data_IF_231685831091
#
_entry.id   IF_231685831091
#
_cell.length_a   1.000
_cell.length_b   1.000
_cell.length_c   1.000
_cell.angle_alpha   90.00
_cell.angle_beta   90.00
_cell.angle_gamma   90.00
#
_symmetry.space_group_name_H-M   'P 1'
#
loop_
_entity.id
_entity.type
_entity.pdbx_description
1 polymer ?
#
# COMPACT_ATOMS: atom_id res chain seq x y z
N UNK A 1 -11.64 -13.95 -12.65
CA UNK A 1 -12.32 -12.95 -11.84
C UNK A 1 -11.36 -12.60 -10.56
N UNK A 2 -11.20 -11.88 -10.00
CA UNK A 2 -10.33 -10.87 -9.17
C UNK A 2 -10.67 -11.49 -7.79
N UNK A 3 -9.41 -12.46 -7.30
CA UNK A 3 -9.17 -12.65 -6.23
C UNK A 3 -8.27 -12.22 -5.13
N UNK A 4 -8.39 -12.15 -3.96
CA UNK A 4 -7.23 -11.90 -3.32
C UNK A 4 -6.49 -12.76 -2.45
N UNK A 5 -5.09 -12.47 -1.97
CA UNK A 5 -4.68 -13.96 -1.94
C UNK A 5 -2.94 -13.24 -1.17
N UNK A 6 -2.26 -14.11 -0.01
CA UNK A 6 -0.93 -13.91 -0.20
C UNK A 6 0.07 -13.92 -1.22
N UNK A 7 0.78 -13.32 -1.44
CA UNK A 7 2.22 -13.02 -2.46
C UNK A 7 2.97 -14.25 -2.14
N UNK A 8 3.12 -15.16 -3.36
CA UNK A 8 3.78 -15.84 -3.34
C UNK A 8 5.50 -15.27 -3.82
N UNK A 9 6.67 -15.74 -3.78
CA UNK A 9 8.00 -15.45 -4.35
C UNK A 9 7.66 -15.59 -5.81
N UNK A 10 7.35 -15.76 -6.67
CA UNK A 10 6.66 -15.87 -7.96
C UNK A 10 6.17 -14.37 -8.34
N UNK A 11 5.68 -13.92 -7.58
CA UNK A 11 4.81 -12.80 -7.99
C UNK A 11 5.42 -11.44 -7.71
N UNK A 12 6.74 -11.59 -7.08
CA UNK A 12 7.65 -10.70 -6.94
C UNK A 12 7.91 -9.31 -7.95
N UNK A 13 8.76 -10.10 -9.34
CA UNK A 13 9.41 -9.58 -10.09
C UNK A 13 8.13 -9.48 -10.89
N UNK A 14 6.54 -9.30 -11.07
CA UNK A 14 5.77 -8.35 -11.33
C UNK A 14 5.66 -7.15 -10.72
N UNK A 15 5.73 -7.22 -9.35
CA UNK A 15 4.93 -5.97 -8.43
C UNK A 15 5.35 -5.22 -9.04
N UNK A 16 6.76 -4.35 -9.42
CA UNK A 16 7.37 -3.08 -9.46
C UNK A 16 6.75 -2.88 -10.50
N UNK A 17 6.26 -3.18 -11.73
CA UNK A 17 5.79 -3.22 -13.04
C UNK A 17 4.14 -2.12 -12.45
N UNK A 18 3.21 -2.89 -11.93
CA UNK A 18 2.00 -2.75 -11.11
C UNK A 18 2.50 -1.56 -10.54
N UNK A 19 2.69 -1.50 -9.72
CA UNK A 19 3.20 -0.23 -8.64
C UNK A 19 3.73 0.92 -9.95
N UNK A 20 4.61 1.14 -10.40
CA UNK A 20 4.96 1.78 -12.09
C UNK A 20 3.20 2.35 -12.55
N UNK A 21 2.83 1.16 -13.21
CA UNK A 21 1.27 1.62 -13.30
C UNK A 21 0.07 2.62 -12.58
N UNK A 22 0.41 1.85 -11.41
CA UNK A 22 -0.42 2.69 -10.18
C UNK A 22 -0.17 3.96 -10.05
N UNK A 23 1.24 4.57 -10.09
CA UNK A 23 1.47 5.31 -9.84
C UNK A 23 1.50 6.41 -10.93
N UNK A 24 1.41 6.06 -12.31
CA UNK A 24 0.87 7.02 -12.78
C UNK A 24 -0.03 8.22 -12.82
N UNK A 25 -1.55 7.69 -12.06
CA UNK A 25 -1.80 8.91 -11.65
C UNK A 25 -1.46 9.98 -10.84
N UNK A 26 -0.52 10.04 -10.46
CA UNK A 26 0.21 11.27 -9.85
C UNK A 26 0.69 12.16 -11.11
N UNK A 27 1.24 11.61 -12.23
CA UNK A 27 1.07 12.50 -13.40
C UNK A 27 -0.25 13.51 -13.50
N UNK A 28 -1.07 13.23 -13.42
CA UNK A 28 -2.17 14.05 -13.68
C UNK A 28 -2.90 15.35 -12.48
N UNK A 29 -1.57 14.68 -11.44
CA UNK A 29 -1.94 15.81 -10.38
C UNK A 29 -0.93 16.89 -10.22
N UNK A 30 0.38 16.97 -11.37
CA UNK A 30 1.40 17.72 -11.62
C UNK A 30 2.41 16.75 -10.30
N UNK A 31 2.36 15.85 -10.40
CA UNK A 31 3.34 15.24 -9.22
C UNK A 31 3.98 14.02 -9.96
N UNK A 32 4.61 14.31 -11.28
CA UNK A 32 5.28 13.58 -11.94
C UNK A 32 6.45 12.63 -11.33
N UNK A 33 7.31 13.53 -11.21
CA UNK A 33 8.36 12.40 -10.26
C UNK A 33 7.84 11.61 -9.30
N UNK A 34 7.05 11.91 -8.66
CA UNK A 34 6.50 10.43 -7.99
C UNK A 34 6.19 9.19 -8.29
N UNK A 35 5.51 9.17 -10.33
CA UNK A 35 5.33 8.46 -10.38
C UNK A 35 6.93 8.13 -11.49
N UNK A 36 7.82 8.44 -11.45
CA UNK A 36 9.30 8.33 -12.01
C UNK A 36 10.13 8.01 -11.04
N UNK A 37 9.69 7.81 -9.36
CA UNK A 37 10.62 7.34 -8.59
C UNK A 37 10.31 5.82 -8.55
N UNK A 38 11.52 5.23 -7.89
CA UNK A 38 12.01 3.98 -7.82
C UNK A 38 10.71 3.55 -7.25
N UNK A 39 10.59 2.16 -7.73
CA UNK A 39 9.26 1.31 -6.90
C UNK A 39 9.89 0.83 -5.45
N UNK A 40 9.00 0.04 -4.61
CA UNK A 40 9.54 -0.85 -3.71
C UNK A 40 10.63 -1.25 -3.78
N UNK A 41 11.38 -1.94 -3.12
CA UNK A 41 12.62 -2.89 -3.01
C UNK A 41 12.62 -3.84 -3.19
N UNK A 42 12.86 -4.72 -3.82
CA UNK A 42 12.35 -6.19 -3.80
C UNK A 42 13.09 -6.83 -2.85
N UNK A 43 13.98 -6.55 -1.92
CA UNK A 43 14.33 -7.45 -0.81
C UNK A 43 13.45 -7.37 0.13
N UNK A 44 13.04 -5.88 0.27
CA UNK A 44 11.69 -5.50 1.33
C UNK A 44 10.38 -6.13 1.20
N UNK A 45 10.27 -5.94 -0.45
CA UNK A 45 8.95 -7.15 -1.11
C UNK A 45 8.66 -8.88 -0.25
N UNK A 46 10.36 -9.48 -0.79
CA UNK A 46 10.81 -10.72 -0.24
C UNK A 46 10.74 -10.65 1.21
N UNK A 47 10.92 -9.66 2.02
CA UNK A 47 10.98 -9.77 3.46
C UNK A 47 9.60 -10.04 3.89
N UNK A 48 8.18 -9.14 3.32
CA UNK A 48 6.67 -9.06 3.44
C UNK A 48 5.98 -10.32 2.62
N UNK A 49 6.70 -10.44 1.75
CA UNK A 49 6.34 -12.23 1.46
C UNK A 49 6.44 -13.36 2.32
N UNK A 50 7.65 -13.43 3.11
CA UNK A 50 7.92 -14.32 3.99
C UNK A 50 7.76 -14.36 5.39
N UNK A 51 7.18 -12.73 5.29
CA UNK A 51 6.25 -13.06 6.78
C UNK A 51 4.77 -12.46 6.65
N UNK A 52 4.65 -13.52 5.55
CA UNK A 52 3.07 -12.93 5.20
C UNK A 52 2.29 -12.03 5.10
N UNK A 53 3.20 -10.68 5.05
CA UNK A 53 2.26 -9.29 5.41
C UNK A 53 2.33 -8.66 3.68
N UNK A 54 2.28 -9.38 2.74
CA UNK A 54 2.10 -8.99 1.17
C UNK A 54 1.04 -9.81 0.73
N UNK A 55 0.13 -8.62 -0.04
CA UNK A 55 -0.89 -9.60 -0.64
C UNK A 55 -1.32 -9.11 -2.15
N UNK A 56 -1.57 -10.71 -2.74
CA UNK A 56 -1.56 -9.58 -4.61
C UNK A 56 -3.31 -9.70 -4.74
N UNK A 57 -3.90 -8.69 -5.30
CA UNK A 57 -5.05 -9.38 -6.30
C UNK A 57 -4.94 -9.55 -7.72
N UNK A 58 -5.23 -11.16 -7.88
CA UNK A 58 -4.72 -11.66 -8.84
C UNK A 58 -6.09 -11.86 -9.42
N UNK A 59 -5.57 -11.64 -11.11
CA UNK A 59 -6.82 -12.01 -12.15
C UNK A 59 -6.62 -13.58 -12.67
N UNK A 60 -7.96 -14.21 -12.18
CA UNK A 60 -8.06 -15.84 -13.35
C UNK A 60 -7.48 -16.15 -14.34
N UNK A 61 -6.32 -16.57 -14.71
CA UNK A 61 -6.12 -16.79 -16.16
C UNK A 61 -6.84 -17.44 -16.66
N UNK A 62 -7.51 -17.01 -18.03
CA UNK A 62 -7.68 -18.50 -19.01
C UNK A 62 -6.98 -18.97 -20.04
N UNK A 63 -5.47 -18.57 -20.27
CA UNK A 63 -4.68 -18.99 -20.74
C UNK A 63 -3.57 -19.87 -20.34
N UNK A 64 -3.39 -21.45 -20.89
CA UNK A 64 -3.37 -22.47 -21.02
C UNK A 64 -1.63 -22.80 -20.26
N UNK A 65 -0.84 -21.35 -21.22
CA UNK A 65 0.26 -21.16 -20.89
C UNK A 65 0.96 -20.62 -19.80
N UNK A 66 0.42 -20.03 -19.25
CA UNK A 66 0.54 -19.83 -17.49
C UNK A 66 -0.42 -20.24 -16.37
N UNK A 67 -0.10 -20.92 -16.42
CA UNK A 67 -0.31 -22.12 -14.74
C UNK A 67 -0.50 -20.96 -13.68
N UNK A 68 -1.13 -19.78 -13.67
CA UNK A 68 -0.69 -19.17 -12.49
C UNK A 68 -1.98 -17.77 -13.14
N UNK A 69 -2.84 -17.36 -11.49
CA UNK A 69 -3.40 -16.33 -11.88
C UNK A 69 -2.54 -14.85 -11.44
N UNK A 70 -2.77 -13.59 -12.57
CA UNK A 70 -2.15 -12.84 -12.96
C UNK A 70 -2.20 -11.18 -11.83
N UNK A 71 -0.96 -11.44 -10.91
CA UNK A 71 -0.89 -10.26 -10.26
C UNK A 71 -1.77 -8.76 -10.74
N UNK A 72 -2.80 -7.73 -10.21
CA UNK A 72 -3.10 -6.89 -10.84
C UNK A 72 -3.18 -5.07 -9.96
N UNK A 73 -2.74 -6.03 -8.78
CA UNK A 73 -2.54 -5.06 -7.58
C UNK A 73 -1.76 -5.54 -6.15
N UNK A 74 -1.38 -4.74 -5.59
CA UNK A 74 -0.61 -5.66 -4.45
C UNK A 74 -0.81 -4.55 -2.98
N UNK A 75 -0.51 -5.06 -1.77
CA UNK A 75 -0.68 -4.39 -0.59
C UNK A 75 0.65 -4.91 0.29
N UNK A 76 1.48 -3.83 0.73
CA UNK A 76 2.69 -4.48 1.68
C UNK A 76 2.84 -4.07 2.58
N UNK A 77 2.86 -4.28 3.86
CA UNK A 77 2.60 -4.45 4.99
C UNK A 77 3.71 -4.79 6.25
N UNK A 78 3.98 -4.18 7.33
CA UNK A 78 5.12 -4.32 8.52
C UNK A 78 4.96 -3.79 9.61
N UNK A 79 5.10 -4.44 10.94
CA UNK A 79 5.03 -3.47 12.19
C UNK A 79 6.01 -2.26 12.32
N UNK A 80 5.14 -1.78 12.54
CA UNK A 80 5.86 0.14 12.81
C UNK A 80 5.50 0.88 14.34
N UNK A 81 6.32 1.07 14.78
CA UNK A 81 5.44 2.08 16.45
C UNK A 81 4.53 0.78 17.11
N UNK A 82 4.54 -0.46 17.09
CA UNK A 82 3.76 -1.06 18.13
C UNK A 82 2.21 -1.27 16.82
N UNK A 83 2.45 -0.57 15.65
CA UNK A 83 1.03 -0.82 14.87
C UNK A 83 1.11 -1.97 13.64
N UNK A 84 0.27 -1.61 13.04
CA UNK A 84 0.82 -2.88 11.49
C UNK A 84 0.58 -1.67 10.59
N UNK A 85 1.47 -1.26 10.14
CA UNK A 85 1.79 -0.20 8.86
C UNK A 85 2.07 -0.52 7.42
N UNK A 86 1.00 -0.33 6.60
CA UNK A 86 0.50 -0.70 5.35
C UNK A 86 1.69 0.40 4.68
N UNK A 87 2.61 -0.42 3.81
CA UNK A 87 3.88 0.40 3.41
C UNK A 87 3.61 0.90 2.25
N UNK A 88 2.80 0.09 1.29
CA UNK A 88 2.19 -0.06 -0.19
C UNK A 88 1.21 -0.08 -0.93
N UNK A 89 0.38 0.32 -0.86
CA UNK A 89 -1.23 -0.01 -1.71
C UNK A 89 -1.06 0.45 -3.39
N UNK A 90 -1.18 -0.40 -4.23
CA UNK A 90 -0.65 -0.04 -5.48
C UNK A 90 -1.97 -1.12 -6.13
N UNK A 91 -2.44 -0.77 -7.32
CA UNK A 91 -3.41 -1.01 -8.35
C UNK A 91 -3.17 -0.86 -9.88
N UNK A 92 -2.68 -1.56 -10.53
CA UNK A 92 -2.67 -1.29 -11.71
C UNK A 92 -3.46 -0.42 -12.32
N UNK A 93 -3.20 0.65 -13.33
CA UNK A 93 -4.00 1.93 -13.48
C UNK A 93 -5.21 1.21 -14.49
N UNK A 94 -5.17 0.40 -15.22
CA UNK A 94 -6.65 -0.41 -15.56
C UNK A 94 -7.13 -1.03 -14.96
N UNK A 95 -7.05 -1.61 -14.14
CA UNK A 95 -7.80 -1.77 -12.49
C UNK A 95 -7.98 -1.25 -11.67
N UNK A 96 -7.87 0.09 -11.69
CA UNK A 96 -8.09 1.08 -10.28
C UNK A 96 -9.57 1.39 -10.60
N UNK A 97 -10.18 1.68 -9.59
CA UNK A 97 -11.80 2.27 -9.34
C UNK A 97 -12.80 1.25 -9.39
N UNK A 98 -12.22 -0.24 -9.33
CA UNK A 98 -13.17 -1.42 -9.30
C UNK A 98 -12.76 -2.12 -8.08
N UNK A 99 -13.03 -1.15 -7.11
CA UNK A 99 -13.04 -1.62 -5.63
C UNK A 99 -11.54 -2.42 -5.07
N UNK A 100 -10.83 -2.94 -6.22
CA UNK A 100 -9.55 -3.73 -5.86
C UNK A 100 -8.57 -3.38 -4.52
N UNK A 101 -8.56 -1.69 -3.90
CA UNK A 101 -7.50 -1.38 -3.58
C UNK A 101 -8.36 -1.48 -1.96
N UNK A 102 -9.50 -1.37 -1.90
CA UNK A 102 -10.50 -1.86 -0.92
C UNK A 102 -10.43 -3.49 -0.36
N UNK A 103 -10.40 -3.98 -1.13
CA UNK A 103 -10.83 -6.14 -0.80
C UNK A 103 -9.03 -5.94 -0.35
N UNK A 104 -8.22 -5.59 -1.03
CA UNK A 104 -6.36 -5.35 -0.54
C UNK A 104 -6.50 -5.13 1.09
N UNK A 105 -6.68 -3.64 1.41
CA UNK A 105 -6.68 -3.40 2.64
C UNK A 105 -7.27 -3.82 3.52
N UNK A 106 -8.60 -4.45 2.93
CA UNK A 106 -9.40 -5.23 3.92
C UNK A 106 -9.01 -6.53 4.75
N UNK A 107 -8.12 -6.90 3.77
CA UNK A 107 -7.36 -8.78 3.95
C UNK A 107 -6.49 -8.65 4.88
N UNK A 108 -5.78 -7.42 4.42
CA UNK A 108 -4.68 -6.81 5.47
C UNK A 108 -5.31 -6.70 7.07
N UNK A 109 -6.43 -5.59 7.08
CA UNK A 109 -6.52 -5.07 8.12
C UNK A 109 -7.22 -6.52 8.73
N UNK A 110 -7.93 -7.55 8.05
CA UNK A 110 -8.51 -8.58 8.89
C UNK A 110 -7.55 -9.77 9.65
N UNK A 111 -6.50 -9.78 8.78
CA UNK A 111 -4.95 -10.03 9.14
C UNK A 111 -4.46 -9.48 10.48
N UNK A 112 -4.16 -8.30 10.59
CA UNK A 112 -3.80 -7.16 11.32
C UNK A 112 -4.72 -7.96 12.88
N UNK A 113 -6.00 -7.87 12.57
CA UNK A 113 -6.85 -7.59 14.12
C UNK A 113 -6.55 -8.94 14.85
N UNK A 114 -6.24 -10.27 13.78
CA UNK A 114 -6.34 -11.64 14.09
C UNK A 114 -4.90 -11.74 14.84
N UNK A 115 -3.90 -10.97 14.17
CA UNK A 115 -2.40 -10.67 15.09
C UNK A 115 -2.04 -10.21 16.07
N UNK A 116 -3.73 -9.35 16.81
CA UNK A 116 -3.45 -8.63 18.12
C UNK A 116 -2.80 -6.96 17.52
N UNK A 117 -2.70 -6.68 16.48
CA UNK A 117 -2.22 -5.31 16.10
C UNK A 117 -3.60 -4.16 16.99
N UNK A 118 -3.15 -3.42 17.37
CA UNK A 118 -4.54 -2.58 18.00
C UNK A 118 -4.90 -1.81 16.82
N UNK A 119 -4.04 -1.26 15.93
CA UNK A 119 -4.38 -0.14 14.69
C UNK A 119 -3.35 -0.22 13.71
N UNK A 120 -3.94 -0.15 12.53
CA UNK A 120 -3.29 0.17 10.78
C UNK A 120 -2.58 1.14 10.67
N UNK A 121 -2.19 1.88 10.57
CA UNK A 121 -1.55 3.06 10.21
C UNK A 121 -0.82 3.00 8.56
N UNK A 122 -0.37 3.98 7.97
CA UNK A 122 0.04 4.39 6.52
C UNK A 122 0.53 6.06 6.56
N UNK A 123 1.07 6.37 5.75
CA UNK A 123 1.63 7.61 5.39
C UNK A 123 0.95 7.68 3.92
N UNK A 124 0.61 9.60 4.03
CA UNK A 124 -0.01 9.62 2.60
C UNK A 124 -0.23 10.72 2.29
N UNK A 125 -0.36 10.97 1.24
CA UNK A 125 -0.80 12.74 0.84
C UNK A 125 -2.30 13.23 1.29
N UNK A 126 -2.33 14.23 2.15
CA UNK A 126 -3.84 14.66 2.54
C UNK A 126 -4.62 14.85 1.62
N UNK A 127 -4.35 15.78 0.70
CA UNK A 127 -5.40 16.16 -0.27
C UNK A 127 -5.62 15.64 -1.15
N UNK A 128 -4.90 14.25 -1.82
CA UNK A 128 -5.60 13.69 -3.26
C UNK A 128 -6.43 12.66 -2.97
N UNK A 129 -7.45 13.25 -3.29
CA UNK A 129 -8.86 12.09 -3.66
C UNK A 129 -8.53 10.45 -3.39
N UNK A 130 -7.41 10.10 -4.22
CA UNK A 130 -6.93 8.50 -4.02
C UNK A 130 -6.05 8.44 -2.65
N UNK A 131 -5.57 9.36 -1.99
CA UNK A 131 -4.92 9.36 -0.88
C UNK A 131 -5.78 9.80 0.75
N UNK A 132 -5.73 10.63 0.83
CA UNK A 132 -6.04 11.07 2.22
C UNK A 132 -7.82 11.18 2.51
N UNK A 133 -8.49 11.26 1.35
CA UNK A 133 -10.00 11.52 1.55
C UNK A 133 -10.26 9.63 1.16
N UNK A 134 -9.61 9.29 0.51
CA UNK A 134 -9.83 7.25 0.87
C UNK A 134 -9.78 6.58 1.05
N UNK A 135 -8.38 6.70 2.09
CA UNK A 135 -8.42 6.33 3.47
C UNK A 135 -9.72 6.91 4.39
N UNK A 136 -9.95 8.33 4.60
CA UNK A 136 -10.92 8.49 5.60
C UNK A 136 -12.15 7.98 5.34
N UNK A 137 -12.32 7.56 4.34
CA UNK A 137 -13.94 7.11 3.94
C UNK A 137 -13.82 5.44 4.08
N UNK A 138 -12.74 4.69 4.50
CA UNK A 138 -12.37 2.99 5.14
C UNK A 138 -11.97 3.79 6.34
N UNK A 139 -12.26 4.60 7.32
CA UNK A 139 -12.24 4.83 8.80
C UNK A 139 -11.37 4.72 9.35
N UNK A 140 -10.10 5.78 8.61
CA UNK A 140 -8.83 5.74 8.94
C UNK A 140 -8.82 7.38 9.59
N UNK A 141 -8.31 8.08 10.44
CA UNK A 141 -7.93 9.46 10.86
C UNK A 141 -7.03 9.67 10.69
N UNK A 142 -6.68 11.34 10.56
CA UNK A 142 -5.59 11.62 10.55
C UNK A 142 -4.80 11.41 12.31
N UNK A 143 -3.84 11.25 12.19
CA UNK A 143 -2.48 11.11 13.69
C UNK A 143 -2.54 12.67 13.69
N UNK A 144 -2.84 13.43 14.73
CA UNK A 144 -2.01 14.70 15.16
C UNK A 144 -0.84 14.76 15.59
N UNK A 145 -0.12 15.46 15.16
CA UNK A 145 1.82 15.23 15.07
C UNK A 145 2.49 14.86 16.15
N UNK A 146 2.30 15.39 17.43
CA UNK A 146 2.30 15.10 18.68
C UNK A 146 2.03 13.56 19.54
N UNK A 147 0.89 12.89 18.66
CA UNK A 147 0.88 11.64 18.57
C UNK A 147 1.38 10.39 17.58
N UNK A 148 2.19 10.83 16.44
CA UNK A 148 2.88 10.01 15.71
C UNK A 148 3.96 9.54 16.30
N UNK A 149 4.60 8.20 16.26
CA UNK A 149 5.80 7.86 16.99
C UNK A 149 6.80 7.98 16.32
N UNK A 150 8.18 7.50 17.31
CA UNK A 150 9.51 8.09 16.63
C UNK A 150 9.79 7.08 14.91
N UNK A 151 9.06 6.03 14.74
CA UNK A 151 9.50 5.54 13.22
C UNK A 151 8.98 6.12 12.67
N UNK A 152 7.16 6.44 12.82
CA UNK A 152 6.44 7.07 12.01
C UNK A 152 7.02 8.56 11.57
N UNK A 153 7.63 9.15 12.54
CA UNK A 153 8.16 10.53 12.44
C UNK A 153 9.58 10.38 11.46
N UNK A 154 10.09 9.54 11.81
CA UNK A 154 11.37 9.29 10.65
C UNK A 154 10.87 8.87 9.37
N UNK A 155 10.01 8.40 9.12
CA UNK A 155 9.29 8.07 7.68
C UNK A 155 8.90 9.14 6.92
N UNK A 156 8.21 10.09 7.89
CA UNK A 156 7.94 11.24 7.11
C UNK A 156 9.04 12.22 6.46
N UNK A 157 10.30 12.38 7.99
CA UNK A 157 11.68 13.05 7.33
C UNK A 157 12.11 12.16 6.40
N UNK A 158 12.09 10.74 6.07
CA UNK A 158 12.87 10.51 4.51
C UNK A 158 12.10 10.47 3.71
N UNK A 159 10.53 10.53 3.50
CA UNK A 159 9.65 11.43 2.50
C UNK A 159 10.14 12.36 2.05
N UNK A 160 10.36 13.40 3.05
CA UNK A 160 10.83 14.72 2.98
C UNK A 160 12.05 14.95 2.30
N UNK A 161 12.97 14.28 2.87
CA UNK A 161 14.33 13.87 1.65
C UNK A 161 14.16 13.82 0.37
N UNK A 162 12.97 12.68 -0.11
CA UNK A 162 12.96 12.30 -1.00
C UNK A 162 12.25 13.22 -2.18
N UNK A 163 11.96 14.59 -1.34
CA UNK A 163 11.16 15.43 -2.05
C UNK A 163 9.84 15.66 -1.80
N UNK A 164 9.00 14.89 -1.00
CA UNK A 164 7.96 15.19 -0.58
C UNK A 164 7.61 16.47 0.32
N UNK A 165 6.46 17.52 0.07
CA UNK A 165 6.06 18.34 0.90
C UNK A 165 5.50 17.84 2.32
N UNK A 166 6.23 17.73 3.24
CA UNK A 166 5.35 17.49 4.90
C UNK A 166 4.60 18.07 5.03
N UNK A 167 4.24 19.51 4.63
CA UNK A 167 2.83 19.95 4.81
C UNK A 167 1.98 19.26 4.25
N UNK A 168 2.01 18.14 3.44
CA UNK A 168 0.90 17.86 2.24
C UNK A 168 1.25 16.20 2.75
N UNK A 169 1.76 15.90 3.60
CA UNK A 169 1.81 14.40 4.20
C UNK A 169 1.43 14.77 5.30
N UNK A 170 0.53 13.30 5.77
CA UNK A 170 0.38 13.14 7.25
C UNK A 170 0.19 11.49 7.34
N UNK A 171 0.19 10.98 8.63
CA UNK A 171 0.26 9.61 9.32
C UNK A 171 -1.42 9.82 9.29
N UNK A 172 -2.01 8.34 8.75
CA UNK A 172 -3.47 8.04 9.70
C UNK A 172 -3.44 7.16 9.59
N UNK A 173 -4.24 6.84 10.61
CA UNK A 173 -4.69 5.47 12.01
C UNK A 173 -6.20 4.81 11.74
N UNK A 174 -6.19 3.64 11.84
CA UNK A 174 -7.62 2.94 12.33
C UNK A 174 -7.45 1.73 13.32
N UNK A 175 -7.98 2.40 14.16
CA UNK A 175 -8.24 1.65 15.37
C UNK A 175 -8.89 0.05 14.71
N UNK A 176 -8.03 -1.33 15.18
CA UNK A 176 -8.12 -2.53 14.88
C UNK A 176 -9.35 -3.06 16.08
N UNK A 177 -10.54 -3.59 16.11
CA UNK A 177 -11.12 -4.14 17.17
C UNK A 177 -10.91 -5.99 17.43
#
# INVERSE_FOLDING_TARGET
MIHIRLATPQDLDKLACIERSAASVFRDAGLAWVADSGTMDREALAAMCAGNTLWVAAVQGNIPATNGDEPVGFLGAHPLDGQFYIAEVSVARAHQRKGIGARLIKAAIDHAARAGFPAATLTTYRDLPWNGPYYARMGFAEVPPLAVGPDHRHKLHAEAEAGHDLARRCVMTKRLA
#
